data_IF_441677338772
#
_entry.id   IF_441677338772
#
_cell.length_a   1.000
_cell.length_b   1.000
_cell.length_c   1.000
_cell.angle_alpha   90.00
_cell.angle_beta   90.00
_cell.angle_gamma   90.00
#
_symmetry.space_group_name_H-M   'P 1'
#
loop_
_entity.id
_entity.type
_entity.pdbx_description
1 polymer ?
#
# COMPACT_ATOMS: atom_id res chain seq x y z
N UNK A 1 24.03 -6.56 43.21
CA UNK A 1 23.25 -6.49 42.18
C UNK A 1 23.45 -6.83 41.22
N UNK A 2 23.52 -7.90 40.62
CA UNK A 2 23.70 -8.33 39.33
C UNK A 2 22.21 -7.93 37.99
N UNK A 3 22.98 -6.92 36.98
CA UNK A 3 22.23 -6.74 35.62
C UNK A 3 22.76 -8.21 34.73
N UNK A 4 21.44 -8.89 34.82
CA UNK A 4 21.37 -10.07 33.66
C UNK A 4 20.47 -9.21 32.58
N UNK A 5 21.57 -9.33 31.65
CA UNK A 5 21.28 -9.00 30.83
C UNK A 5 20.62 -10.11 29.83
N UNK A 6 20.17 -10.60 29.20
CA UNK A 6 19.45 -11.87 28.64
C UNK A 6 19.35 -10.96 27.10
N UNK A 7 20.53 -11.13 26.26
CA UNK A 7 20.47 -11.02 25.11
C UNK A 7 20.64 -12.51 24.27
N UNK A 8 19.61 -13.60 24.96
CA UNK A 8 19.89 -14.75 23.84
C UNK A 8 18.63 -14.72 23.13
N UNK A 9 17.47 -13.81 22.78
CA UNK A 9 16.41 -14.27 21.92
C UNK A 9 16.74 -15.27 20.73
N UNK A 10 15.70 -16.54 20.67
CA UNK A 10 16.38 -17.38 19.72
C UNK A 10 16.00 -16.83 18.15
N UNK A 11 16.85 -17.44 17.08
CA UNK A 11 16.64 -17.07 15.67
C UNK A 11 14.98 -17.22 15.23
N UNK A 12 14.14 -18.11 15.91
CA UNK A 12 12.60 -17.35 15.80
C UNK A 12 12.02 -16.65 16.13
N UNK A 13 12.29 -16.61 17.56
CA UNK A 13 11.70 -15.11 18.19
C UNK A 13 12.34 -14.13 16.85
N UNK A 14 13.61 -13.80 16.74
CA UNK A 14 13.81 -12.66 15.97
C UNK A 14 13.52 -12.87 14.45
N UNK A 15 12.81 -14.34 13.85
CA UNK A 15 12.62 -14.27 13.16
C UNK A 15 10.71 -13.76 13.08
N UNK A 16 9.84 -13.98 14.08
CA UNK A 16 8.52 -13.63 14.64
C UNK A 16 8.83 -12.00 14.86
N UNK A 17 9.23 -11.29 15.10
CA UNK A 17 9.70 -10.23 15.51
C UNK A 17 10.25 -9.05 14.06
N UNK A 18 10.48 -10.02 13.10
CA UNK A 18 11.20 -10.10 11.77
C UNK A 18 9.53 -10.46 11.15
N UNK A 19 8.71 -11.06 11.49
CA UNK A 19 7.56 -10.73 10.59
C UNK A 19 7.43 -9.47 10.82
N UNK A 20 7.69 -8.61 9.50
CA UNK A 20 7.43 -6.89 9.60
C UNK A 20 6.62 -6.66 8.74
N UNK A 21 5.72 -5.65 9.47
CA UNK A 21 4.88 -4.80 8.86
C UNK A 21 5.51 -4.73 7.53
N UNK A 22 4.03 -4.92 7.00
CA UNK A 22 4.02 -4.74 5.65
C UNK A 22 3.47 -3.40 4.98
N UNK A 23 4.07 -2.55 3.72
CA UNK A 23 3.55 -1.26 3.74
C UNK A 23 3.08 -1.53 2.23
N UNK A 24 1.45 -1.41 2.08
CA UNK A 24 0.88 -0.99 0.86
C UNK A 24 0.42 0.59 0.57
N UNK A 25 1.46 1.03 -0.37
CA UNK A 25 1.75 1.85 -0.64
C UNK A 25 0.54 2.55 -2.24
N UNK A 26 0.00 3.28 -1.92
CA UNK A 26 -0.32 3.85 -3.61
C UNK A 26 -0.13 5.32 -3.95
N UNK A 27 0.19 5.86 -4.87
CA UNK A 27 0.60 7.02 -5.42
C UNK A 27 -0.70 7.21 -6.77
N UNK A 28 -0.51 8.61 -7.30
CA UNK A 28 -0.49 9.14 -8.23
C UNK A 28 0.16 10.38 -9.13
N UNK A 29 0.18 10.62 -10.51
CA UNK A 29 0.39 11.52 -10.46
C UNK A 29 0.71 13.34 -10.05
N UNK A 30 -0.35 13.27 -9.33
CA UNK A 30 -0.30 14.57 -8.99
C UNK A 30 0.45 14.11 -6.76
N UNK A 31 0.28 12.97 -6.45
CA UNK A 31 1.18 12.39 -5.15
C UNK A 31 2.83 12.30 -5.48
N UNK A 32 3.14 12.13 -6.61
CA UNK A 32 4.60 11.72 -6.33
C UNK A 32 5.50 12.54 -5.42
N UNK A 33 5.42 13.73 -5.28
CA UNK A 33 6.16 13.97 -4.37
C UNK A 33 5.88 13.98 -2.52
N UNK A 34 4.72 13.71 -2.10
CA UNK A 34 4.15 13.50 -1.11
C UNK A 34 4.95 11.92 -0.93
N UNK A 35 4.71 10.79 -2.08
CA UNK A 35 4.99 9.64 -1.73
C UNK A 35 6.28 9.66 -1.41
N UNK A 36 7.28 10.68 -2.51
CA UNK A 36 8.79 10.27 -1.89
C UNK A 36 9.12 11.02 -0.54
N UNK A 37 8.24 12.20 -0.08
CA UNK A 37 8.94 12.60 1.60
C UNK A 37 8.27 11.45 2.58
N UNK A 38 6.91 10.40 2.04
CA UNK A 38 6.75 9.30 2.98
C UNK A 38 7.67 8.25 2.73
N UNK A 39 7.63 7.96 1.94
CA UNK A 39 9.75 6.77 1.44
C UNK A 39 10.58 7.05 2.42
N UNK A 40 11.18 8.40 2.97
CA UNK A 40 12.26 8.93 2.91
C UNK A 40 11.63 8.53 4.75
N UNK A 41 10.27 8.64 5.13
CA UNK A 41 10.02 8.39 6.61
C UNK A 41 10.40 7.04 7.25
N UNK A 42 10.45 6.02 6.00
CA UNK A 42 10.29 4.77 6.41
C UNK A 42 11.81 3.81 6.85
N UNK A 43 11.10 2.98 8.26
CA UNK A 43 13.33 2.17 8.20
C UNK A 43 13.44 1.65 7.06
N UNK A 44 14.75 1.41 7.12
CA UNK A 44 15.63 0.93 6.01
C UNK A 44 15.13 -0.20 5.90
N UNK A 45 14.42 -1.39 6.64
CA UNK A 45 14.10 -2.52 6.04
C UNK A 45 12.42 -2.95 6.38
N UNK A 46 11.84 -1.77 6.20
CA UNK A 46 10.87 -1.28 5.71
C UNK A 46 10.67 -2.10 4.45
N UNK A 47 9.64 -3.41 4.40
CA UNK A 47 8.98 -4.50 3.04
C UNK A 47 7.52 -4.03 2.77
N UNK A 48 7.20 -4.10 1.76
CA UNK A 48 5.92 -4.21 0.94
C UNK A 48 5.96 -3.74 -0.93
N UNK A 49 4.94 -2.79 -1.35
CA UNK A 49 4.23 -2.98 -2.68
C UNK A 49 4.05 -1.19 -2.55
N UNK A 50 4.48 -0.95 -4.03
CA UNK A 50 3.75 0.77 -3.98
C UNK A 50 3.42 0.41 -5.47
N UNK A 51 2.36 0.95 -5.40
CA UNK A 51 1.23 1.23 -7.09
C UNK A 51 1.33 2.67 -7.35
N UNK A 52 2.10 2.66 -8.06
CA UNK A 52 2.08 4.12 -8.84
C UNK A 52 1.36 4.56 -10.18
N UNK A 53 -0.03 5.31 -10.10
CA UNK A 53 -0.47 5.36 -11.32
C UNK A 53 -0.56 6.73 -12.14
N UNK A 54 -0.11 6.75 -13.75
CA UNK A 54 -0.05 8.02 -14.29
C UNK A 54 -0.55 8.07 -15.26
N UNK A 55 -1.09 8.62 -16.47
CA UNK A 55 -1.85 9.21 -17.64
C UNK A 55 -1.17 7.68 -18.90
N UNK A 56 0.43 8.25 -18.57
CA UNK A 56 0.81 7.78 -19.90
C UNK A 56 1.99 7.19 -19.78
N UNK A 57 2.83 6.39 -20.50
CA UNK A 57 4.55 5.53 -20.44
C UNK A 57 5.62 6.51 -20.16
N UNK A 58 5.43 7.38 -20.70
CA UNK A 58 5.86 9.01 -20.46
C UNK A 58 6.50 9.49 -19.09
N UNK A 59 5.27 9.48 -18.62
CA UNK A 59 5.11 9.88 -17.00
C UNK A 59 5.97 8.99 -16.05
N UNK A 60 6.42 7.68 -16.34
CA UNK A 60 6.88 7.03 -15.69
C UNK A 60 8.42 7.67 -15.10
N UNK A 61 9.08 7.72 -13.93
CA UNK A 61 9.97 8.04 -13.65
C UNK A 61 10.96 7.07 -12.44
N UNK A 62 11.95 7.54 -11.53
CA UNK A 62 12.75 7.29 -10.77
C UNK A 62 11.82 7.34 -9.42
N UNK A 63 11.87 6.49 -8.69
CA UNK A 63 11.21 6.50 -7.15
C UNK A 63 12.39 5.83 -6.46
N UNK A 64 12.76 6.98 -5.15
CA UNK A 64 13.63 6.07 -3.67
C UNK A 64 12.84 5.43 -2.79
N UNK A 65 12.84 3.92 -2.98
CA UNK A 65 12.10 3.16 -1.71
C UNK A 65 13.05 2.33 -1.17
N UNK A 66 12.53 1.82 0.26
CA UNK A 66 13.24 0.84 0.58
C UNK A 66 13.68 -0.25 -0.19
N UNK A 67 15.13 -0.86 0.06
CA UNK A 67 15.86 -1.88 -0.93
C UNK A 67 14.70 -2.83 -0.43
N UNK A 68 13.35 -3.29 0.73
CA UNK A 68 12.86 -4.52 0.30
C UNK A 68 11.36 -3.88 -0.22
N UNK A 69 10.78 -2.75 -0.73
CA UNK A 69 10.18 -2.51 -1.50
C UNK A 69 9.47 -2.60 -3.29
N UNK A 70 8.77 -3.27 -3.52
CA UNK A 70 8.70 -2.88 -5.05
C UNK A 70 7.63 -1.92 -5.67
N UNK A 71 8.33 -0.93 -6.37
CA UNK A 71 7.50 0.18 -6.93
C UNK A 71 7.09 -0.60 -8.23
N UNK A 72 5.77 -0.06 -8.57
CA UNK A 72 4.92 -1.17 -9.48
C UNK A 72 4.39 0.46 -10.59
N UNK A 73 4.77 0.60 -11.55
CA UNK A 73 4.16 1.68 -12.33
C UNK A 73 2.89 1.20 -13.22
N UNK A 74 2.10 2.50 -13.37
CA UNK A 74 0.30 1.77 -14.14
C UNK A 74 0.31 2.96 -15.03
N UNK A 75 0.71 2.95 -15.74
CA UNK A 75 -0.12 3.55 -17.36
C UNK A 75 -1.19 3.60 -17.74
N UNK A 76 -2.30 4.63 -17.40
CA UNK A 76 -3.14 4.11 -17.96
C UNK A 76 -3.61 4.23 -19.23
N UNK A 77 -3.07 4.98 -20.08
CA UNK A 77 -3.35 5.18 -21.89
C UNK A 77 -2.59 3.73 -21.85
N UNK A 78 -1.96 3.20 -21.63
CA UNK A 78 -1.94 1.24 -21.92
C UNK A 78 -2.87 0.42 -21.64
N UNK A 79 -3.54 0.63 -20.78
CA UNK A 79 -4.74 -0.26 -20.19
C UNK A 79 -6.20 -0.32 -20.43
N UNK A 80 -6.52 -1.41 -20.48
CA UNK A 80 -8.33 -1.34 -20.42
C UNK A 80 -8.70 -1.33 -19.28
N UNK A 81 -9.65 -0.02 -19.51
CA UNK A 81 -10.69 -0.29 -17.97
C UNK A 81 -11.66 -1.21 -18.10
N UNK A 82 -13.02 -1.39 -17.53
CA UNK A 82 -13.67 -2.37 -17.40
C UNK A 82 -13.97 -3.21 -18.11
N UNK A 83 -13.76 -4.64 -17.89
CA UNK A 83 -13.99 -5.52 -19.24
C UNK A 83 -15.38 -5.87 -19.33
N UNK A 84 -15.39 -5.78 -21.04
CA UNK A 84 -16.22 -5.80 -22.15
C UNK A 84 -16.68 -4.21 -22.01
N UNK A 85 -16.44 -2.88 -21.61
CA UNK A 85 -16.66 -1.85 -22.07
C UNK A 85 -15.57 -1.34 -23.28
N UNK A 86 -14.36 -1.91 -23.66
CA UNK A 86 -13.64 -1.36 -24.83
C UNK A 86 -13.11 -0.22 -24.73
N UNK A 87 -13.11 0.54 -22.87
CA UNK A 87 -12.84 1.42 -22.64
C UNK A 87 -11.46 1.57 -22.36
N UNK A 88 -10.46 3.16 -22.21
CA UNK A 88 -9.59 2.92 -21.67
C UNK A 88 -9.84 2.96 -20.12
N UNK A 89 -8.84 2.77 -19.35
CA UNK A 89 -8.96 2.77 -18.01
C UNK A 89 -9.15 4.49 -17.51
N UNK A 90 -9.99 4.68 -16.47
CA UNK A 90 -10.34 5.78 -15.76
C UNK A 90 -9.10 6.18 -14.57
N UNK A 91 -9.36 7.37 -14.52
CA UNK A 91 -8.28 7.94 -12.97
C UNK A 91 -8.72 7.05 -11.84
N UNK A 92 -7.65 6.29 -10.97
CA UNK A 92 -7.85 5.70 -10.48
C UNK A 92 -7.87 4.38 -10.48
N UNK A 93 -8.63 3.82 -11.63
CA UNK A 93 -8.92 2.02 -11.84
C UNK A 93 -7.64 1.10 -11.83
N UNK A 94 -6.90 1.81 -12.50
CA UNK A 94 -5.68 0.71 -12.77
C UNK A 94 -4.76 0.86 -11.36
N UNK A 95 -4.95 1.86 -10.49
CA UNK A 95 -4.59 1.70 -9.21
C UNK A 95 -5.23 0.72 -8.23
N UNK A 96 -6.64 1.05 -8.21
CA UNK A 96 -7.80 0.33 -7.78
C UNK A 96 -7.62 -1.34 -7.89
N UNK A 97 -7.76 -1.47 -9.00
CA UNK A 97 -7.70 -2.81 -9.53
C UNK A 97 -6.34 -3.55 -9.10
N UNK A 98 -4.94 -2.86 -9.31
CA UNK A 98 -3.91 -3.73 -8.99
C UNK A 98 -3.44 -3.58 -7.72
N UNK A 99 -3.97 -3.07 -6.70
CA UNK A 99 -3.78 -2.82 -5.02
C UNK A 99 -4.68 -3.97 -5.12
N UNK A 100 -6.00 -4.05 -5.01
CA UNK A 100 -7.23 -4.82 -4.77
C UNK A 100 -6.78 -6.61 -5.07
N UNK A 101 -6.01 -6.97 -6.34
CA UNK A 101 -5.93 -7.89 -6.63
C UNK A 101 -4.58 -8.45 -5.65
N UNK A 102 -3.36 -7.21 -5.30
CA UNK A 102 -2.22 -7.65 -4.25
C UNK A 102 -2.95 -7.80 -3.37
N UNK A 103 -3.84 -7.16 -2.56
CA UNK A 103 -4.20 -7.09 -1.26
C UNK A 103 -5.33 -8.94 -1.13
N UNK A 104 -6.18 -9.45 -2.37
CA UNK A 104 -6.78 -10.48 -2.28
C UNK A 104 -5.61 -11.78 -2.37
N UNK A 105 -4.71 -11.35 -2.89
CA UNK A 105 -3.30 -12.83 -2.69
C UNK A 105 -2.49 -12.86 -1.94
N UNK A 106 -2.42 -11.59 -1.15
CA UNK A 106 -1.40 -11.57 0.01
C UNK A 106 -1.87 -10.91 1.49
N UNK A 107 -3.37 -10.77 1.60
CA UNK A 107 -3.43 -10.22 2.90
C UNK A 107 -4.28 -11.48 3.35
N UNK A 108 -4.71 -12.58 3.05
CA UNK A 108 -5.44 -14.12 2.99
C UNK A 108 -5.49 -14.21 4.66
N UNK A 109 -6.41 -14.46 5.42
CA UNK A 109 -7.03 -15.11 6.55
C UNK A 109 -5.92 -15.71 7.30
N UNK A 110 -4.45 -16.36 6.74
CA UNK A 110 -3.50 -17.01 7.64
C UNK A 110 -2.93 -16.06 7.84
N UNK A 111 -2.76 -15.17 7.44
CA UNK A 111 -1.74 -13.87 7.90
C UNK A 111 -1.95 -12.73 8.73
N UNK A 112 -2.74 -13.28 9.44
CA UNK A 112 -3.16 -12.14 10.63
C UNK A 112 -2.00 -11.82 11.28
N UNK A 113 -0.91 -12.67 11.43
CA UNK A 113 0.14 -12.25 12.93
C UNK A 113 0.53 -10.44 12.15
N UNK A 114 0.68 -10.68 10.67
CA UNK A 114 1.64 -9.62 10.23
C UNK A 114 0.71 -8.15 9.80
N UNK A 115 0.74 -7.30 10.42
CA UNK A 115 0.30 -6.02 10.61
C UNK A 115 0.81 -5.11 9.37
N UNK A 116 -0.09 -5.50 8.63
CA UNK A 116 0.22 -4.37 7.12
C UNK A 116 -0.57 -3.04 7.20
N UNK A 117 0.26 -2.31 7.20
CA UNK A 117 0.53 -0.95 7.32
C UNK A 117 -0.40 -0.26 5.50
N UNK A 118 -1.53 0.12 5.16
CA UNK A 118 -1.87 1.12 3.76
C UNK A 118 -1.80 2.18 3.91
N UNK A 119 -1.13 2.73 3.02
CA UNK A 119 -1.00 4.13 3.10
C UNK A 119 -1.20 4.49 1.53
N UNK A 120 -2.98 5.56 1.29
CA UNK A 120 -3.87 5.30 -0.36
C UNK A 120 -3.10 7.31 -0.13
N UNK A 121 -1.79 7.69 -1.01
CA UNK A 121 -2.37 9.17 -1.64
C UNK A 121 -2.35 9.15 -2.97
N UNK A 122 -3.61 8.29 -3.31
CA UNK A 122 -4.16 8.74 -4.63
C UNK A 122 -5.69 9.46 -4.75
N UNK A 123 -5.66 9.83 -5.96
CA UNK A 123 -7.32 10.88 -6.08
C UNK A 123 -8.35 9.85 -5.16
N UNK A 124 -9.38 10.92 -5.12
CA UNK A 124 -10.46 10.20 -4.24
C UNK A 124 -11.02 8.92 -4.92
N UNK A 125 -11.38 8.76 -6.21
CA UNK A 125 -12.16 7.48 -7.10
C UNK A 125 -11.06 6.54 -7.07
N UNK A 126 -9.65 6.24 -7.05
CA UNK A 126 -9.50 5.09 -6.93
C UNK A 126 -9.12 4.61 -5.42
N UNK A 127 -8.78 5.94 -4.15
CA UNK A 127 -8.55 5.36 -3.22
C UNK A 127 -9.99 5.18 -2.36
N UNK A 128 -11.21 5.41 -2.96
CA UNK A 128 -12.69 5.47 -2.16
C UNK A 128 -13.08 3.37 -2.68
N UNK A 129 -12.60 3.53 -4.00
CA UNK A 129 -12.27 1.72 -4.27
C UNK A 129 -11.68 0.78 -3.48
N UNK A 130 -10.45 1.46 -3.33
CA UNK A 130 -9.66 0.48 -2.56
C UNK A 130 -9.92 0.20 -0.66
N UNK A 131 -10.73 1.49 -0.07
CA UNK A 131 -10.85 1.58 1.02
C UNK A 131 -11.95 0.94 1.17
N UNK A 132 -12.81 0.45 0.07
CA UNK A 132 -14.07 -0.10 0.50
C UNK A 132 -13.89 -1.51 0.15
N UNK A 133 -13.19 -2.17 -0.53
CA UNK A 133 -12.17 -3.50 -1.27
C UNK A 133 -12.11 -3.89 0.42
N UNK A 134 -10.77 -2.98 0.83
CA UNK A 134 -10.08 -3.77 2.26
C UNK A 134 -11.23 -3.77 3.03
N UNK A 135 -12.07 -2.91 3.02
CA UNK A 135 -12.71 -3.19 4.43
C UNK A 135 -14.04 -4.01 4.87
N UNK A 136 -14.36 -3.81 3.24
CA UNK A 136 -15.68 -4.92 3.01
C UNK A 136 -15.62 -5.90 2.59
N UNK A 137 -14.58 -6.00 1.95
CA UNK A 137 -13.99 -8.01 1.19
C UNK A 137 -13.08 -8.52 2.06
N UNK A 138 -12.16 -7.85 2.50
CA UNK A 138 -11.38 -8.32 3.09
C UNK A 138 -11.26 -8.24 4.69
N UNK A 139 -12.15 -7.44 5.29
CA UNK A 139 -12.18 -6.84 6.96
C UNK A 139 -10.86 -6.70 7.23
N UNK A 140 -10.63 -5.49 6.95
CA UNK A 140 -9.12 -5.33 7.21
C UNK A 140 -9.30 -3.72 8.12
N UNK A 141 -9.03 -3.85 9.42
CA UNK A 141 -9.25 -2.41 10.11
C UNK A 141 -8.86 -1.73 9.60
N UNK A 142 -9.76 -0.32 9.44
CA UNK A 142 -9.88 0.91 9.07
C UNK A 142 -8.28 1.60 9.70
N UNK A 143 -7.86 1.31 11.05
CA UNK A 143 -6.99 1.82 11.70
C UNK A 143 -5.79 1.36 10.96
N UNK A 144 -5.86 0.65 10.07
CA UNK A 144 -4.78 0.33 9.92
C UNK A 144 -4.32 0.98 8.31
N UNK A 145 -5.23 1.78 7.95
CA UNK A 145 -5.29 2.28 6.66
C UNK A 145 -5.36 3.85 6.87
N UNK A 146 -4.39 4.36 6.00
CA UNK A 146 -4.44 5.81 6.02
C UNK A 146 -4.87 6.45 4.44
N UNK A 147 -5.30 7.25 4.61
CA UNK A 147 -6.28 8.09 3.48
C UNK A 147 -6.24 9.69 3.91
N UNK A 148 -5.96 10.15 2.71
CA UNK A 148 -6.26 12.10 3.22
C UNK A 148 -7.90 12.29 3.92
N UNK A 149 -7.82 12.73 4.92
CA UNK A 149 -9.13 12.85 5.59
C UNK A 149 -9.96 13.86 5.48
N UNK A 150 -9.34 14.55 3.88
CA UNK A 150 -10.47 15.30 2.78
C UNK A 150 -11.34 14.60 2.03
N UNK A 151 -11.18 13.36 2.33
CA UNK A 151 -12.17 12.44 1.12
C UNK A 151 -13.33 11.71 2.60
N UNK A 152 -12.97 11.72 3.88
CA UNK A 152 -14.27 11.33 4.45
C UNK A 152 -13.91 9.85 4.64
N UNK A 153 -13.48 9.00 3.91
CA UNK A 153 -13.52 7.58 3.60
C UNK A 153 -13.71 6.75 5.07
N UNK A 154 -12.81 7.01 5.80
CA UNK A 154 -12.55 6.18 7.07
C UNK A 154 -13.43 6.60 8.50
N UNK A 155 -13.90 5.73 8.93
CA UNK A 155 -14.36 6.14 10.21
C UNK A 155 -13.55 6.76 11.19
N UNK A 156 -13.36 8.18 11.87
CA UNK A 156 -13.03 7.94 13.35
C UNK A 156 -13.33 7.60 14.25
N UNK A 157 -13.21 6.49 14.69
CA UNK A 157 -13.27 5.98 15.53
C UNK A 157 -13.49 7.43 17.00
N UNK A 158 -14.44 7.64 17.85
CA UNK A 158 -14.95 8.69 18.77
C UNK A 158 -15.17 8.36 19.96
#
# INVERSE_FOLDING_TARGET
METSLDIRSTRAERRAARRRAHHLVTADEQSLAALEVFLATLPLCASGRIFIEVPDTGDIGVIDAPGRMTVTWLARAARTGAPGTGRACAPGEALARATCAWADEMLCDDDAEAETHVTLLGGYLGTADIVEHLTTTLGIDSAHIHAPERFGLLRSER
#
